data_IF_817133249526
#
_entry.id   IF_817133249526
#
_cell.length_a   1.000
_cell.length_b   1.000
_cell.length_c   1.000
_cell.angle_alpha   90.00
_cell.angle_beta   90.00
_cell.angle_gamma   90.00
#
_symmetry.space_group_name_H-M   'P 1'
#
loop_
_entity.id
_entity.type
_entity.pdbx_description
1 polymer ?
#
# COMPACT_ATOMS: atom_id res chain seq x y z
N UNK A 1 5.75 -4.53 5.45
CA UNK A 1 4.84 -3.76 4.64
C UNK A 1 3.54 -4.40 3.95
N UNK A 2 2.95 -3.91 3.46
CA UNK A 2 1.73 -4.80 2.43
C UNK A 2 0.98 -3.72 2.30
N UNK A 3 0.28 -4.25 0.59
CA UNK A 3 0.16 -3.01 -0.22
C UNK A 3 -0.97 -3.65 -0.78
N UNK A 4 -2.60 -3.09 -0.69
CA UNK A 4 -3.62 -3.36 -1.33
C UNK A 4 -4.41 -2.80 -2.33
N UNK A 5 -4.94 -3.09 -3.42
CA UNK A 5 -5.67 -2.03 -4.04
C UNK A 5 -6.84 -2.87 -4.47
N UNK A 6 -8.08 -2.38 -4.78
CA UNK A 6 -9.50 -2.67 -5.34
C UNK A 6 -9.51 -2.26 -6.47
N UNK A 7 -10.47 -2.58 -7.87
CA UNK A 7 -10.53 -1.59 -9.00
C UNK A 7 -11.57 -0.32 -8.68
N UNK A 8 -12.37 -0.19 -7.28
CA UNK A 8 -12.64 0.80 -7.26
C UNK A 8 -12.05 2.33 -6.75
N UNK A 9 -10.95 2.05 -6.82
CA UNK A 9 -9.63 3.00 -6.75
C UNK A 9 -9.12 2.96 -5.06
N UNK A 10 -9.26 2.46 -4.48
CA UNK A 10 -9.04 2.19 -2.79
C UNK A 10 -7.43 1.56 -2.80
N UNK A 11 -6.74 2.04 -2.17
CA UNK A 11 -5.65 1.38 -1.97
C UNK A 11 -5.12 0.85 0.09
N UNK A 12 -5.04 -0.31 0.22
CA UNK A 12 -4.68 0.04 1.57
C UNK A 12 -3.24 -0.40 1.98
N UNK A 13 -2.35 0.58 2.48
CA UNK A 13 -1.03 -0.42 3.15
C UNK A 13 -1.29 -0.31 4.91
N UNK A 14 -0.69 -1.44 4.77
CA UNK A 14 -0.89 -1.83 6.05
C UNK A 14 0.92 -2.71 6.69
N UNK A 15 1.32 -2.07 7.98
CA UNK A 15 2.74 -2.35 8.68
C UNK A 15 2.69 -2.89 10.04
N UNK A 16 2.84 -4.29 10.24
CA UNK A 16 2.77 -5.33 11.29
C UNK A 16 4.34 -5.51 11.91
N UNK A 17 5.12 -5.56 13.20
CA UNK A 17 6.04 -6.35 13.59
C UNK A 17 5.47 -7.59 12.42
N UNK A 18 6.86 -8.08 12.79
CA UNK A 18 6.81 -9.78 11.90
C UNK A 18 6.64 -10.34 13.76
N UNK A 19 7.97 -9.75 14.39
CA UNK A 19 8.01 -10.56 15.87
C UNK A 19 6.53 -10.27 16.81
N UNK A 20 6.15 -11.26 17.40
CA UNK A 20 5.14 -11.01 18.14
C UNK A 20 5.18 -10.24 19.42
N UNK A 21 6.43 -10.34 19.96
CA UNK A 21 7.24 -9.86 21.47
C UNK A 21 8.18 -9.00 20.87
N UNK A 22 7.33 -7.43 20.81
CA UNK A 22 8.13 -6.74 19.94
C UNK A 22 8.46 -5.66 20.84
N UNK A 23 9.84 -5.62 21.45
CA UNK A 23 10.68 -5.09 22.37
C UNK A 23 11.02 -3.86 22.25
N UNK A 24 11.07 -3.46 21.43
CA UNK A 24 10.85 -1.89 20.35
C UNK A 24 10.14 -1.47 20.40
N UNK A 25 8.68 -1.99 20.42
CA UNK A 25 7.95 -0.76 20.50
C UNK A 25 7.23 -0.20 19.19
N UNK A 26 7.69 -1.07 18.04
CA UNK A 26 6.86 -0.69 16.73
C UNK A 26 5.56 -0.73 17.24
N UNK A 27 4.86 0.15 16.54
CA UNK A 27 3.48 0.56 16.46
C UNK A 27 2.82 0.24 14.98
N UNK A 28 2.24 -0.78 14.98
CA UNK A 28 1.67 -1.07 13.95
C UNK A 28 0.79 0.30 13.12
N UNK A 29 0.56 0.07 11.83
CA UNK A 29 -0.21 1.23 11.08
C UNK A 29 -1.03 0.63 10.03
N UNK A 30 -2.15 1.18 9.38
CA UNK A 30 -2.99 1.14 8.41
C UNK A 30 -3.43 2.17 7.71
N UNK A 31 -2.69 2.90 6.63
CA UNK A 31 -3.20 3.80 6.21
C UNK A 31 -4.09 3.27 4.46
N UNK A 32 -5.39 3.90 4.43
CA UNK A 32 -6.45 3.74 3.41
C UNK A 32 -6.09 5.07 2.71
N UNK A 33 -6.06 5.11 1.49
CA UNK A 33 -6.28 5.64 0.16
C UNK A 33 -6.93 5.66 -0.50
N UNK A 34 -8.18 6.97 -0.71
CA UNK A 34 -9.29 6.90 -1.96
C UNK A 34 -8.95 7.82 -3.08
N UNK A 35 -8.40 6.92 -4.40
CA UNK A 35 -8.05 7.83 -5.34
C UNK A 35 -9.57 7.84 -5.92
N UNK A 36 -9.38 8.94 -6.79
CA UNK A 36 -11.14 9.31 -7.48
C UNK A 36 -11.67 9.06 -8.71
N UNK A 37 -10.99 7.86 -9.18
CA UNK A 37 -11.46 7.30 -10.04
C UNK A 37 -11.34 5.84 -9.90
N UNK A 38 -11.21 4.50 -11.01
CA UNK A 38 -11.01 3.45 -10.99
C UNK A 38 -9.87 3.36 -10.93
N UNK A 39 -9.14 1.91 -10.89
CA UNK A 39 -7.47 1.74 -11.31
C UNK A 39 -7.64 0.07 -11.49
N UNK A 40 -6.32 0.11 -12.31
CA UNK A 40 -5.89 -1.13 -12.73
C UNK A 40 -5.66 -1.72 -11.34
N UNK A 41 -5.45 -2.64 -10.71
CA UNK A 41 -5.00 -3.36 -9.67
C UNK A 41 -3.96 -4.60 -9.68
N UNK A 42 -4.11 -4.84 -10.99
CA UNK A 42 -3.03 -5.88 -11.64
C UNK A 42 -1.94 -4.77 -11.94
N UNK A 43 -1.74 -4.14 -12.55
CA UNK A 43 -1.02 -3.07 -12.78
C UNK A 43 -0.13 -2.13 -11.62
N UNK A 44 -0.63 -2.67 -10.24
CA UNK A 44 -0.32 -1.36 -9.20
C UNK A 44 0.77 -2.30 -8.85
N UNK A 45 2.12 -1.42 -8.34
CA UNK A 45 3.66 -1.64 -8.03
C UNK A 45 3.67 -0.61 -6.77
N UNK A 46 4.83 -1.45 -6.41
CA UNK A 46 5.31 -0.91 -4.56
C UNK A 46 6.78 -1.57 -4.57
N UNK A 47 7.49 0.02 -4.26
CA UNK A 47 8.91 -0.37 -3.79
C UNK A 47 9.49 0.31 -2.75
N UNK A 48 10.06 -0.54 -1.88
CA UNK A 48 10.90 0.50 -0.45
C UNK A 48 12.24 0.66 -1.03
N UNK A 49 12.71 2.01 -0.61
CA UNK A 49 13.76 2.41 -0.81
C UNK A 49 14.48 1.68 0.46
N UNK A 50 15.84 2.09 0.52
CA UNK A 50 17.02 1.55 1.50
C UNK A 50 16.72 2.83 2.74
N UNK A 51 16.03 3.71 2.50
CA UNK A 51 15.65 5.18 3.31
C UNK A 51 14.60 4.59 4.46
N UNK A 52 13.93 3.26 4.32
CA UNK A 52 12.54 2.77 4.48
C UNK A 52 11.05 4.04 3.82
N UNK A 53 11.23 4.54 2.51
CA UNK A 53 10.70 5.27 1.45
C UNK A 53 9.75 4.08 1.17
N UNK A 54 8.78 4.15 1.23
CA UNK A 54 7.72 3.50 0.55
C UNK A 54 6.84 4.13 -0.86
N UNK A 55 7.48 4.04 -1.67
CA UNK A 55 6.91 4.28 -3.48
C UNK A 55 5.44 2.59 -3.98
N UNK A 56 4.56 3.76 -4.00
CA UNK A 56 2.96 2.99 -4.79
C UNK A 56 2.85 3.77 -6.11
N UNK A 57 2.60 2.97 -6.86
CA UNK A 57 2.51 3.31 -8.31
C UNK A 57 0.86 2.55 -8.79
N UNK A 58 -0.17 3.40 -8.68
CA UNK A 58 -1.46 3.19 -9.35
C UNK A 58 -1.78 3.37 -10.49
N UNK A 59 -2.18 2.76 -11.61
CA UNK A 59 -2.38 3.13 -12.99
C UNK A 59 -3.61 3.54 -12.67
N UNK A 60 -4.38 4.36 -13.39
CA UNK A 60 -6.00 4.73 -13.61
C UNK A 60 -6.28 3.19 -14.81
N UNK A 61 -7.71 2.81 -14.58
CA UNK A 61 -8.37 2.26 -15.82
C UNK A 61 -8.12 3.41 -17.23
N UNK A 62 -7.76 2.59 -18.00
CA UNK A 62 -7.45 3.20 -19.41
C UNK A 62 -8.81 2.77 -20.07
N UNK A 63 -9.49 3.99 -20.44
CA UNK A 63 -10.85 3.74 -21.14
C UNK A 63 -10.49 3.57 -22.78
N UNK A 64 -10.74 2.17 -22.99
CA UNK A 64 -10.48 1.66 -24.37
C UNK A 64 -11.54 2.56 -25.05
#
# INVERSE_FOLDING_TARGET
VRVQSDPAGRVVITGQPEQVDNPWGITPFKKVISLPTRIDPLETSAVVSLHGRLFVRVPFEQSK
#
